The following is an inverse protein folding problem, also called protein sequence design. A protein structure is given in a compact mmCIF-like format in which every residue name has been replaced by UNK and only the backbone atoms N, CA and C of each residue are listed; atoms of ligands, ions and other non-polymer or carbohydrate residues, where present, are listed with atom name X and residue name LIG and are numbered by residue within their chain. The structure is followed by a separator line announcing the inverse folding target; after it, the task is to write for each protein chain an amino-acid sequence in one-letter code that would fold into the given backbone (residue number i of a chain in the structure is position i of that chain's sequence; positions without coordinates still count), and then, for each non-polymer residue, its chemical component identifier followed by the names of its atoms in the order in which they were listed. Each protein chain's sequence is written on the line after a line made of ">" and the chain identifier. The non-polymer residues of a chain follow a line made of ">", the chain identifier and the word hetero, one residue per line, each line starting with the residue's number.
data_IF_532901054351
#
_entry.id   IF_532901054351
#
_cell.length_a   1.000
_cell.length_b   1.000
_cell.length_c   1.000
_cell.angle_alpha   90.00
_cell.angle_beta   90.00
_cell.angle_gamma   90.00
#
_symmetry.space_group_name_H-M   'P 1'
#
loop_
_entity.id
_entity.type
_entity.pdbx_description
1 polymer ?
#
# COMPACT_ATOMS: atom_id res chain seq x y z
N UNK A 1 -29.91 6.92 -5.72
CA UNK A 1 -29.48 5.71 -5.13
C UNK A 1 -28.33 5.81 -3.57
N UNK A 2 -28.58 6.14 -2.68
CA UNK A 2 -27.48 6.10 -1.70
C UNK A 2 -27.48 4.38 -1.06
N UNK A 3 -26.33 4.07 -1.64
CA UNK A 3 -25.86 2.43 -1.38
C UNK A 3 -25.50 2.59 -0.36
N UNK A 4 -25.79 1.79 1.06
CA UNK A 4 -24.64 1.62 2.41
C UNK A 4 -23.40 0.78 2.02
N UNK A 5 -22.18 1.57 2.33
CA UNK A 5 -20.77 0.59 2.34
C UNK A 5 -21.41 -0.35 2.39
N UNK A 6 -20.41 -1.87 1.91
CA UNK A 6 -20.82 -2.81 2.04
C UNK A 6 -20.00 -3.39 3.11
N UNK A 7 -20.48 -4.58 4.02
CA UNK A 7 -20.18 -4.83 5.21
C UNK A 7 -18.78 -5.32 5.35
N UNK A 8 -18.01 -5.71 4.31
CA UNK A 8 -16.60 -5.92 3.57
C UNK A 8 -16.19 -5.29 2.72
N UNK A 9 -14.89 -5.00 2.57
CA UNK A 9 -14.42 -4.74 1.74
C UNK A 9 -13.79 -5.75 0.37
N UNK A 10 -14.30 -7.12 0.76
CA UNK A 10 -13.86 -8.21 -0.08
C UNK A 10 -14.15 -8.11 -1.61
N UNK A 11 -14.22 -8.07 -2.65
CA UNK A 11 -14.36 -8.18 -4.00
C UNK A 11 -14.64 -9.67 -4.64
N UNK A 12 -14.58 -10.72 -3.83
CA UNK A 12 -14.54 -11.95 -3.78
C UNK A 12 -13.13 -12.70 -4.92
N UNK A 13 -12.12 -11.61 -4.97
CA UNK A 13 -11.08 -11.67 -5.46
C UNK A 13 -10.16 -12.08 -4.57
N UNK A 14 -9.14 -13.24 -4.46
CA UNK A 14 -7.91 -13.59 -3.51
C UNK A 14 -6.83 -13.94 -4.11
N UNK A 15 -5.83 -12.96 -4.09
CA UNK A 15 -4.30 -13.30 -4.71
C UNK A 15 -3.38 -13.71 -3.08
N UNK A 16 -3.83 -13.60 -1.76
CA UNK A 16 -3.19 -14.26 -0.47
C UNK A 16 -3.56 -15.94 -0.66
N UNK A 17 -4.20 -16.14 -1.25
CA UNK A 17 -4.16 -17.46 -1.59
C UNK A 17 -3.17 -17.87 -2.31
N UNK A 18 -2.53 -17.35 -3.16
CA UNK A 18 -1.89 -17.66 -4.43
C UNK A 18 -0.54 -16.98 -3.75
N UNK A 19 -0.25 -16.72 -2.55
CA UNK A 19 0.97 -16.06 -1.69
C UNK A 19 1.22 -14.85 -1.62
N UNK A 20 0.14 -14.05 -1.75
CA UNK A 20 0.80 -12.58 -1.88
C UNK A 20 0.15 -12.18 -0.62
N UNK A 21 1.43 -11.19 0.41
CA UNK A 21 1.23 -11.01 1.78
C UNK A 21 0.00 -9.82 1.87
N UNK A 22 -0.17 -8.96 1.03
CA UNK A 22 -1.75 -8.33 0.41
C UNK A 22 -2.24 -8.40 -0.70
N UNK A 23 -3.66 -8.64 -0.47
CA UNK A 23 -4.76 -8.87 -1.30
C UNK A 23 -4.51 -7.67 -2.66
N UNK A 24 -4.60 -8.25 -3.86
CA UNK A 24 -4.29 -7.40 -4.75
C UNK A 24 -5.82 -7.10 -5.30
N UNK A 25 -6.74 -7.36 -4.93
CA UNK A 25 -8.65 -6.93 -4.90
C UNK A 25 -8.95 -6.61 -4.00
N UNK A 26 -8.64 -6.86 -2.92
CA UNK A 26 -9.75 -5.75 -1.80
C UNK A 26 -8.06 -4.69 -0.54
N UNK A 27 -6.98 -5.51 -0.80
CA UNK A 27 -5.95 -4.50 -0.32
C UNK A 27 -6.22 -4.54 0.98
N UNK A 28 -6.54 -5.71 1.50
CA UNK A 28 -5.78 -5.94 3.14
C UNK A 28 -4.72 -6.83 3.17
N UNK A 29 -4.58 -6.98 4.48
CA UNK A 29 -3.22 -8.09 4.55
C UNK A 29 -3.81 -9.58 4.51
N UNK A 30 -3.28 -9.95 4.60
CA UNK A 30 -3.68 -11.78 4.79
C UNK A 30 -4.41 -11.78 6.61
N UNK A 31 -3.55 -11.10 7.22
CA UNK A 31 -3.88 -11.79 8.71
C UNK A 31 -5.32 -10.42 9.24
N UNK A 32 -5.50 -9.33 8.16
CA UNK A 32 -6.85 -8.46 8.06
C UNK A 32 -8.38 -9.86 7.59
N UNK A 33 -7.75 -10.11 6.55
CA UNK A 33 -8.62 -10.91 5.93
C UNK A 33 -9.09 -12.25 6.81
N UNK A 34 -8.46 -13.12 7.45
CA UNK A 34 -8.70 -14.29 8.28
C UNK A 34 -9.09 -13.97 9.43
N UNK A 35 -8.97 -12.63 10.08
CA UNK A 35 -9.63 -11.91 11.31
C UNK A 35 -11.09 -11.40 11.43
N UNK A 36 -11.03 -11.22 9.94
CA UNK A 36 -12.14 -10.09 9.62
C UNK A 36 -13.13 -10.26 10.55
N UNK A 37 -14.02 -11.44 10.33
CA UNK A 37 -15.20 -12.28 11.41
C UNK A 37 -15.62 -11.75 12.72
N UNK A 38 -14.07 -11.41 13.20
CA UNK A 38 -13.73 -11.32 14.60
C UNK A 38 -13.48 -9.91 14.98
N UNK A 39 -12.87 -9.02 14.27
CA UNK A 39 -13.11 -7.82 14.64
C UNK A 39 -14.20 -6.82 14.74
N UNK A 40 -13.72 -6.18 15.73
CA UNK A 40 -14.50 -5.40 16.09
C UNK A 40 -14.80 -4.40 15.20
N UNK A 41 -15.94 -3.39 15.48
CA UNK A 41 -16.24 -2.21 14.74
C UNK A 41 -14.66 -1.43 15.09
N UNK A 42 -14.51 -0.99 15.79
CA UNK A 42 -13.52 0.25 15.35
C UNK A 42 -12.11 -0.26 14.59
N UNK A 43 -12.00 -1.61 14.75
CA UNK A 43 -11.09 -2.30 14.24
C UNK A 43 -11.29 -2.29 12.43
N UNK A 44 -12.29 -2.72 12.02
CA UNK A 44 -12.77 -2.92 11.01
C UNK A 44 -12.82 -1.64 10.20
N UNK A 45 -13.14 -0.45 10.93
CA UNK A 45 -13.22 0.92 10.58
C UNK A 45 -11.61 1.59 10.52
N UNK A 46 -10.77 0.75 11.54
CA UNK A 46 -9.24 1.00 11.11
C UNK A 46 -9.04 0.75 9.61
N UNK A 47 -9.45 -0.57 9.07
CA UNK A 47 -8.87 -1.28 8.25
C UNK A 47 -9.51 -0.27 6.89
N UNK A 48 -10.70 -0.12 6.96
CA UNK A 48 -11.34 0.86 5.81
C UNK A 48 -10.75 1.91 5.94
N UNK A 49 -9.78 2.81 6.95
CA UNK A 49 -9.30 3.73 6.26
C UNK A 49 -7.48 3.41 5.95
N UNK A 50 -7.41 2.73 5.98
CA UNK A 50 -6.25 2.58 5.67
C UNK A 50 -6.45 1.68 3.68
N UNK A 51 -6.90 1.64 3.50
CA UNK A 51 -7.44 0.75 1.82
C UNK A 51 -7.34 1.74 0.97
N UNK A 52 -7.41 3.04 0.82
CA UNK A 52 -7.48 3.70 0.09
C UNK A 52 -6.07 3.82 -0.65
N UNK A 53 -4.94 4.35 0.54
CA UNK A 53 -3.56 4.52 0.54
C UNK A 53 -2.99 3.31 0.73
N UNK A 54 -3.55 1.96 0.86
CA UNK A 54 -3.05 0.86 0.09
C UNK A 54 -3.27 1.10 -1.08
N UNK A 55 -4.21 0.97 -1.66
CA UNK A 55 -4.70 0.62 -3.38
C UNK A 55 -3.79 1.53 -3.87
N UNK A 56 -3.43 3.01 -3.61
CA UNK A 56 -2.09 3.37 -4.12
C UNK A 56 -0.56 2.52 -3.94
N UNK A 57 -0.40 2.22 -2.98
CA UNK A 57 0.89 1.87 -2.58
C UNK A 57 1.06 0.45 -3.62
N UNK A 58 -0.05 0.03 -3.84
CA UNK A 58 -0.55 -1.61 -4.24
C UNK A 58 0.14 -1.14 -5.96
N UNK A 59 -0.30 -0.01 -6.52
CA UNK A 59 -0.63 0.43 -8.06
C UNK A 59 0.95 0.96 -7.89
N UNK A 60 2.04 1.55 -6.94
CA UNK A 60 3.25 1.73 -7.23
C UNK A 60 3.95 0.52 -6.95
N UNK A 61 3.84 -0.37 -6.41
CA UNK A 61 4.51 -1.55 -6.28
C UNK A 61 4.54 -2.63 -7.88
N UNK A 62 3.33 -2.46 -8.31
CA UNK A 62 3.03 -3.08 -9.67
C UNK A 62 3.87 -2.89 -10.63
N UNK A 63 3.75 -1.31 -11.04
CA UNK A 63 4.51 -0.57 -11.62
C UNK A 63 6.11 -1.06 -11.24
N UNK A 64 6.76 -1.26 -10.65
CA UNK A 64 8.14 -1.43 -10.03
C UNK A 64 8.23 -2.55 -10.34
N UNK A 65 7.36 -3.83 -10.60
CA UNK A 65 7.61 -5.23 -11.03
C UNK A 65 7.74 -5.59 -9.89
N UNK A 66 6.90 -5.14 -8.93
CA UNK A 66 6.56 -5.69 -7.54
C UNK A 66 5.43 -6.29 -6.66
N UNK A 67 5.78 -7.41 -5.99
CA UNK A 67 4.85 -7.39 -4.83
C UNK A 67 4.32 -6.30 -3.95
N UNK A 68 3.22 -5.77 -3.39
CA UNK A 68 2.99 -5.33 -2.07
C UNK A 68 3.66 -5.84 -0.54
N UNK A 69 4.77 -5.28 -0.27
CA UNK A 69 5.04 -5.57 1.13
C UNK A 69 4.89 -4.67 1.41
N UNK A 70 4.33 -4.50 2.68
CA UNK A 70 4.00 -3.42 4.26
C UNK A 70 4.75 -3.70 4.95
N UNK A 71 5.21 -2.56 5.39
CA UNK A 71 6.14 -2.37 7.06
C UNK A 71 5.46 -1.15 7.63
N UNK A 72 5.18 -1.05 9.04
CA UNK A 72 5.09 0.08 9.94
C UNK A 72 6.43 0.34 10.65
N UNK A 73 6.24 1.82 10.25
CA UNK A 73 7.83 2.35 10.62
C UNK A 73 7.22 3.67 11.22
N UNK A 74 8.18 3.79 12.71
CA UNK A 74 7.49 4.62 13.64
C UNK A 74 5.97 5.53 13.60
N UNK A 75 4.89 4.50 13.35
CA UNK A 75 3.45 4.57 13.53
C UNK A 75 3.12 4.72 12.10
N UNK A 76 3.95 5.06 11.14
CA UNK A 76 3.47 4.94 9.36
C UNK A 76 3.71 3.77 8.84
N UNK A 77 2.72 3.70 7.77
CA UNK A 77 2.84 2.48 7.07
C UNK A 77 3.39 2.54 5.48
N UNK A 78 4.67 1.77 5.48
CA UNK A 78 5.29 1.83 4.14
C UNK A 78 4.97 1.03 3.24
N UNK A 79 5.19 1.01 2.11
CA UNK A 79 5.20 -0.20 1.07
C UNK A 79 7.08 -0.12 1.29
N UNK A 80 7.26 -1.64 0.86
CA UNK A 80 8.50 -2.25 0.65
C UNK A 80 9.05 -2.70 -0.21
N UNK A 81 10.10 -2.20 -1.76
CA UNK A 81 10.58 -3.40 -2.29
C UNK A 81 11.52 -4.03 -2.44
N UNK A 82 11.99 -5.51 -2.87
CA UNK A 82 12.64 -6.06 -2.55
C UNK A 82 14.08 -5.56 -2.71
N UNK A 83 14.72 -4.43 -3.43
CA UNK A 83 15.69 -3.95 -2.84
C UNK A 83 16.10 -2.99 -1.67
N UNK A 84 15.01 -3.31 -1.10
CA UNK A 84 15.41 -3.13 0.74
C UNK A 84 14.55 -1.64 0.95
N UNK A 85 14.15 -0.64 -0.85
CA UNK A 85 13.64 0.73 -0.59
C UNK A 85 12.18 0.68 0.08
N UNK A 86 11.98 1.89 1.31
CA UNK A 86 10.63 2.37 1.46
C UNK A 86 10.18 3.38 0.48
N UNK A 87 9.05 2.99 0.45
CA UNK A 87 7.97 4.19 -0.46
C UNK A 87 6.34 4.43 0.56
N UNK A 88 6.44 5.70 0.39
CA UNK A 88 4.48 6.12 0.72
C UNK A 88 4.13 6.87 0.09
N UNK A 89 3.16 7.26 0.04
CA UNK A 89 2.61 8.87 -0.31
C UNK A 89 1.64 9.56 1.07
N UNK A 90 2.20 10.65 0.77
CA UNK A 90 1.37 11.71 1.58
C UNK A 90 -0.10 12.19 1.42
N UNK A 91 -0.60 12.69 2.03
CA UNK A 91 -2.02 13.31 1.86
C UNK A 91 -2.02 14.18 0.22
N UNK A 92 -0.75 15.43 0.00
CA UNK A 92 -0.79 15.80 -0.60
C UNK A 92 -0.45 15.30 -1.96
N UNK A 93 0.08 14.04 -1.89
CA UNK A 93 -0.08 13.32 -2.93
C UNK A 93 2.00 13.02 -3.43
N UNK A 94 2.84 13.73 -3.03
CA UNK A 94 4.08 13.67 -2.76
C UNK A 94 4.28 11.88 -2.35
N UNK A 95 5.03 11.53 -2.94
CA UNK A 95 6.07 10.56 -3.15
C UNK A 95 7.36 10.22 -2.57
N UNK A 96 7.38 9.70 -1.13
CA UNK A 96 7.97 9.67 0.02
C UNK A 96 8.98 8.49 -0.42
N UNK A 97 10.07 8.11 -0.30
CA UNK A 97 11.16 7.37 -0.40
C UNK A 97 11.88 7.39 0.94
N UNK A 98 12.36 6.05 1.43
CA UNK A 98 13.53 6.12 2.21
C UNK A 98 14.14 4.58 1.82
N UNK A 99 15.36 5.28 1.33
CA UNK A 99 16.55 4.29 1.00
C UNK A 99 17.12 3.19 2.03
N UNK A 100 18.14 2.76 1.77
CA UNK A 100 18.58 1.66 2.60
C UNK A 100 19.47 1.96 3.30
N UNK A 101 19.94 3.24 2.84
CA UNK A 101 21.30 3.84 4.12
C UNK A 101 20.36 5.01 5.02
N UNK A 102 19.14 4.85 4.98
CA UNK A 102 18.22 6.03 5.83
C UNK A 102 18.07 7.16 5.48
N UNK A 103 18.69 7.59 4.23
CA UNK A 103 17.97 9.02 3.38
C UNK A 103 16.57 8.93 3.19
N UNK A 104 16.03 10.08 3.47
CA UNK A 104 14.96 10.40 2.95
C UNK A 104 14.18 11.46 1.98
N UNK A 105 13.85 11.34 1.07
CA UNK A 105 13.96 12.15 -0.24
C UNK A 105 11.95 12.09 -0.15
N UNK A 106 11.49 13.13 -1.29
CA UNK A 106 10.36 13.50 -1.32
C UNK A 106 10.44 13.99 -3.01
N UNK A 107 9.98 13.11 -4.09
CA UNK A 107 8.97 13.53 -5.22
C UNK A 107 7.84 13.96 -5.18
N UNK A 108 7.66 15.29 -5.87
CA UNK A 108 6.31 16.09 -5.93
C UNK A 108 6.00 16.36 -6.82
N UNK A 109 4.87 15.84 -7.73
CA UNK A 109 4.88 16.33 -9.24
C UNK A 109 3.21 15.86 -9.12
N UNK A 110 2.70 17.17 -10.30
CA UNK A 110 1.42 17.64 -10.75
C UNK A 110 0.55 16.07 -11.08
N UNK A 111 1.03 15.56 -12.00
CA UNK A 111 0.86 14.06 -12.07
C UNK A 111 1.55 12.93 -11.91
N UNK A 112 1.80 12.48 -10.85
CA UNK A 112 2.43 11.48 -10.45
C UNK A 112 1.61 10.10 -10.93
N UNK A 113 2.12 9.72 -11.84
CA UNK A 113 1.71 8.15 -12.63
C UNK A 113 2.70 6.64 -11.71
N UNK A 114 2.17 5.97 -12.20
CA UNK A 114 2.57 4.66 -11.03
C UNK A 114 3.96 4.46 -12.15
N UNK A 115 4.16 4.81 -13.09
CA UNK A 115 5.40 4.11 -13.62
C UNK A 115 6.49 5.85 -13.74
N UNK A 116 6.03 6.82 -13.51
CA UNK A 116 7.36 7.60 -13.20
C UNK A 116 7.25 7.94 -11.61
N UNK A 117 6.74 7.05 -10.39
CA UNK A 117 6.60 6.41 -9.06
C UNK A 117 7.71 5.47 -9.65
N UNK A 118 7.40 4.10 -9.80
CA UNK A 118 8.23 3.61 -9.98
C UNK A 118 9.77 3.94 -10.84
N UNK A 119 10.34 4.39 -11.74
CA UNK A 119 11.31 5.35 -12.73
C UNK A 119 11.96 5.58 -11.27
N UNK A 120 11.08 6.47 -10.49
CA UNK A 120 11.83 7.28 -9.40
C UNK A 120 12.61 6.43 -8.28
N UNK A 121 11.37 5.40 -7.82
CA UNK A 121 12.00 4.61 -6.73
C UNK A 121 13.32 3.47 -7.48
N UNK A 122 12.89 3.12 -8.12
CA UNK A 122 14.09 2.16 -8.89
C UNK A 122 15.41 3.18 -9.22
N UNK A 123 15.65 4.44 -9.40
CA UNK A 123 17.17 4.98 -9.99
C UNK A 123 17.64 4.65 -8.50
N UNK A 124 19.14 4.07 -9.03
CA UNK A 124 20.04 3.92 -7.97
C UNK A 124 20.60 5.08 -7.62
N UNK A 125 21.06 5.59 -6.03
CA UNK A 125 21.67 6.86 -6.01
C UNK A 125 22.65 6.97 -6.02
N UNK A 126 23.17 7.86 -7.14
CA UNK A 126 24.55 8.90 -6.95
C UNK A 126 24.70 9.08 -5.46
#
# INVERSE_FOLDING_TARGET
>A
MNHPRPDSPCIALCSTALGDNVCRGCVRTFGEISQWCFMGEAEREAVWRRLPQRQRLLRVAAACGALLELECRDGMEWGRLPSGVRYRLDEDGALHRLTTDGRTEALHRVELTPQHAAEWLLRRGE
#
